data_IF_460032116978
#
_entry.id   IF_460032116978
#
_cell.length_a   1.000
_cell.length_b   1.000
_cell.length_c   1.000
_cell.angle_alpha   90.00
_cell.angle_beta   90.00
_cell.angle_gamma   90.00
#
_symmetry.space_group_name_H-M   'P 1'
#
loop_
_entity.id
_entity.type
_entity.pdbx_description
1 polymer ?
#
# COMPACT_ATOMS: atom_id res chain seq x y z
N UNK A 1 -8.42 -12.39 9.03
CA UNK A 1 -6.82 -12.93 9.31
C UNK A 1 -5.94 -12.02 8.15
N UNK A 2 -5.41 -11.05 7.80
CA UNK A 2 -4.69 -10.57 6.75
C UNK A 2 -3.49 -11.52 5.95
N UNK A 3 -3.42 -11.93 5.04
CA UNK A 3 -2.59 -12.37 4.69
C UNK A 3 -1.30 -11.13 3.79
N UNK A 4 -0.66 -11.49 3.80
CA UNK A 4 0.46 -10.38 3.28
C UNK A 4 1.08 -11.03 2.50
N UNK A 5 1.16 -11.19 1.17
CA UNK A 5 2.16 -12.04 0.36
C UNK A 5 3.02 -10.93 0.04
N UNK A 6 4.75 -11.37 0.33
CA UNK A 6 5.52 -10.21 -0.42
C UNK A 6 6.10 -10.75 -1.19
N UNK A 7 6.16 -9.97 -2.90
CA UNK A 7 7.15 -10.44 -3.76
C UNK A 7 8.11 -10.38 -3.30
N UNK A 8 9.12 -11.07 -3.79
CA UNK A 8 10.73 -11.60 -3.88
C UNK A 8 11.61 -10.01 -3.98
N UNK A 9 12.32 -9.79 -3.24
CA UNK A 9 13.31 -8.81 -3.20
C UNK A 9 14.45 -9.27 -3.13
N UNK A 10 15.52 -9.64 -4.09
CA UNK A 10 16.87 -9.55 -2.91
C UNK A 10 17.73 -8.40 -1.70
N UNK A 11 16.87 -7.49 -0.97
CA UNK A 11 17.12 -6.71 -0.06
C UNK A 11 16.58 -7.06 1.33
N UNK A 12 17.11 -6.69 1.98
CA UNK A 12 16.98 -6.78 3.35
C UNK A 12 15.43 -5.41 3.61
N UNK A 13 14.18 -6.09 3.21
CA UNK A 13 13.08 -4.94 2.86
C UNK A 13 12.62 -5.39 4.47
N UNK A 14 12.02 -4.64 5.28
CA UNK A 14 11.56 -4.69 6.57
C UNK A 14 9.96 -4.96 6.10
N UNK A 15 9.54 -5.65 6.79
CA UNK A 15 8.32 -5.82 5.89
C UNK A 15 6.61 -4.93 6.53
N UNK A 16 6.04 -4.50 5.41
CA UNK A 16 5.22 -3.78 6.08
C UNK A 16 3.69 -4.56 6.52
N UNK A 17 3.53 -3.54 7.85
CA UNK A 17 2.18 -4.64 8.42
C UNK A 17 1.21 -3.27 8.39
N UNK A 18 0.29 -3.87 7.17
CA UNK A 18 -0.90 -2.72 7.55
C UNK A 18 -2.08 -3.25 8.48
N UNK A 19 -2.06 -2.86 8.71
CA UNK A 19 -3.30 -2.82 10.30
C UNK A 19 -4.65 -1.90 10.13
N UNK A 20 -5.51 -2.38 8.82
CA UNK A 20 -6.84 -1.96 8.98
C UNK A 20 -7.58 -2.00 10.06
N UNK A 21 -7.64 -1.12 10.74
CA UNK A 21 -8.15 -0.85 12.48
C UNK A 21 -8.60 -2.12 13.43
N UNK A 22 -7.65 -2.81 13.24
CA UNK A 22 -6.87 -4.20 14.03
C UNK A 22 -5.82 -3.39 15.27
N UNK A 23 -5.49 -4.07 16.13
CA UNK A 23 -4.29 -4.13 17.19
C UNK A 23 -3.73 -5.01 16.65
N UNK A 24 -2.37 -5.25 16.33
CA UNK A 24 -1.65 -6.54 15.74
C UNK A 24 -1.15 -7.02 17.40
N UNK A 25 -1.37 -8.07 17.36
CA UNK A 25 -1.11 -8.65 18.97
C UNK A 25 0.49 -9.87 19.00
N UNK A 26 0.42 -10.58 17.83
CA UNK A 26 1.38 -11.58 17.22
C UNK A 26 1.57 -11.72 15.79
N UNK A 27 3.15 -11.47 14.82
CA UNK A 27 2.90 -12.56 13.86
C UNK A 27 3.55 -13.65 13.70
N UNK A 28 3.33 -14.78 12.75
CA UNK A 28 3.86 -15.49 12.72
C UNK A 28 4.92 -15.12 11.56
N UNK A 29 6.31 -15.93 11.54
CA UNK A 29 6.78 -15.97 10.37
C UNK A 29 6.65 -16.98 9.22
N UNK A 30 6.79 -16.94 7.89
CA UNK A 30 6.97 -17.50 6.70
C UNK A 30 8.67 -17.39 6.16
N UNK A 31 9.07 -18.58 6.20
CA UNK A 31 10.44 -18.61 6.08
C UNK A 31 11.28 -20.02 4.50
N UNK A 32 11.14 -19.07 3.54
CA UNK A 32 10.97 -20.25 2.41
C UNK A 32 12.80 -19.76 2.09
N UNK A 33 13.95 -20.77 1.73
CA UNK A 33 15.17 -19.99 1.82
C UNK A 33 16.01 -21.75 0.64
N UNK A 34 16.83 -20.52 -0.05
CA UNK A 34 17.23 -21.42 -1.23
C UNK A 34 19.07 -21.56 -0.33
N UNK A 35 18.69 -22.65 0.50
CA UNK A 35 19.93 -22.70 1.34
C UNK A 35 21.27 -23.22 0.77
N UNK A 36 21.09 -23.60 -0.94
CA UNK A 36 22.13 -23.93 -1.38
C UNK A 36 23.12 -23.07 -2.09
N UNK A 37 22.19 -21.62 -2.31
CA UNK A 37 22.30 -20.27 -2.69
C UNK A 37 22.67 -19.46 -2.12
N UNK A 38 21.84 -19.39 -1.07
CA UNK A 38 22.08 -17.96 -0.26
C UNK A 38 23.09 -18.50 1.05
N UNK A 39 23.69 -17.33 1.42
CA UNK A 39 24.81 -17.73 3.03
C UNK A 39 23.32 -17.36 4.12
N UNK A 40 24.09 -17.99 5.33
CA UNK A 40 22.81 -18.50 6.44
C UNK A 40 23.22 -16.66 7.27
N UNK A 41 24.58 -15.90 6.94
CA UNK A 41 24.17 -14.39 6.80
C UNK A 41 23.23 -13.77 6.10
N UNK A 42 23.27 -13.83 5.22
CA UNK A 42 21.77 -13.34 4.38
C UNK A 42 21.02 -13.15 4.83
N UNK A 43 19.83 -15.05 4.90
CA UNK A 43 19.31 -15.02 5.41
C UNK A 43 18.83 -15.14 6.90
N UNK A 44 20.12 -14.84 7.97
CA UNK A 44 20.08 -13.50 9.26
C UNK A 44 19.58 -12.58 9.02
N UNK A 45 20.05 -11.64 8.20
CA UNK A 45 19.88 -10.01 8.07
C UNK A 45 18.41 -9.75 7.16
N UNK A 46 17.53 -11.19 6.29
CA UNK A 46 16.07 -11.07 6.14
C UNK A 46 15.08 -11.19 7.39
N UNK A 47 15.96 -11.94 8.38
CA UNK A 47 14.98 -12.59 9.53
C UNK A 47 15.13 -11.10 10.87
N UNK A 48 16.29 -10.34 10.88
CA UNK A 48 16.36 -9.58 11.47
C UNK A 48 15.80 -7.99 10.86
N UNK A 49 15.05 -8.42 9.79
CA UNK A 49 14.55 -6.87 9.18
C UNK A 49 13.28 -7.41 9.32
N UNK A 50 12.36 -8.61 9.79
CA UNK A 50 11.13 -8.96 10.09
C UNK A 50 11.17 -9.01 11.52
N UNK A 51 12.33 -9.12 12.17
CA UNK A 51 12.05 -9.02 13.61
C UNK A 51 12.14 -7.57 13.66
N UNK A 52 12.68 -6.51 13.30
CA UNK A 52 12.54 -5.01 13.67
C UNK A 52 11.63 -4.46 13.34
N UNK A 53 10.67 -4.51 12.51
CA UNK A 53 9.47 -3.82 12.18
C UNK A 53 8.01 -4.89 13.46
N UNK A 54 8.37 -5.98 13.51
CA UNK A 54 7.52 -6.72 15.14
C UNK A 54 7.69 -5.87 16.08
N UNK A 55 9.24 -5.44 16.05
CA UNK A 55 9.68 -4.83 17.68
C UNK A 55 8.81 -3.40 17.84
N UNK A 56 9.23 -2.88 16.38
CA UNK A 56 8.29 -1.50 16.15
C UNK A 56 7.23 -1.40 16.53
N UNK A 57 6.48 -2.92 16.04
CA UNK A 57 4.82 -2.51 16.45
C UNK A 57 4.49 -2.98 17.81
N UNK A 58 5.50 -3.74 18.38
CA UNK A 58 5.52 -3.87 19.75
C UNK A 58 5.22 -5.47 20.05
N UNK A 59 5.10 -6.21 19.00
CA UNK A 59 4.64 -7.77 18.91
C UNK A 59 5.91 -8.47 18.86
N UNK A 60 5.55 -9.65 19.54
CA UNK A 60 6.44 -10.95 19.03
C UNK A 60 6.19 -11.55 17.81
N UNK A 61 7.27 -12.15 17.55
CA UNK A 61 7.25 -13.25 16.56
C UNK A 61 7.30 -14.51 17.02
N UNK A 62 6.09 -15.23 17.43
CA UNK A 62 5.47 -16.04 18.31
C UNK A 62 5.46 -17.45 17.89
N UNK A 63 5.95 -17.64 16.48
CA UNK A 63 6.44 -19.22 15.64
C UNK A 63 6.58 -18.81 14.20
N UNK A 64 6.23 -19.81 13.75
CA UNK A 64 6.27 -19.56 11.99
C UNK A 64 6.35 -21.32 11.30
N UNK A 65 7.06 -21.02 10.30
CA UNK A 65 7.16 -22.18 9.43
C UNK A 65 8.37 -22.05 8.31
N UNK A 66 9.40 -22.76 8.49
CA UNK A 66 10.41 -22.95 7.65
C UNK A 66 10.41 -23.81 6.65
N UNK A 67 11.16 -23.60 5.12
CA UNK A 67 10.75 -24.70 4.27
C UNK A 67 11.77 -24.59 3.55
N UNK A 68 12.06 -25.67 2.47
CA UNK A 68 13.72 -25.10 1.65
C UNK A 68 12.85 -24.59 0.40
N UNK A 69 13.42 -23.63 -0.22
CA UNK A 69 12.64 -23.31 -1.52
C UNK A 69 13.65 -23.05 -2.94
N UNK A 70 13.60 -22.84 -3.99
CA UNK A 70 14.24 -22.54 -4.99
C UNK A 70 14.56 -21.10 -5.31
N UNK A 71 13.20 -20.02 -4.55
CA UNK A 71 13.62 -18.47 -4.42
C UNK A 71 13.25 -18.15 -2.83
N UNK A 72 14.01 -17.39 -2.74
CA UNK A 72 13.87 -16.48 -1.34
C UNK A 72 12.69 -16.29 -1.23
N UNK A 73 11.83 -16.46 -0.14
CA UNK A 73 10.42 -15.91 0.49
C UNK A 73 10.49 -16.04 1.67
N UNK A 74 10.11 -15.02 2.34
CA UNK A 74 10.13 -13.85 3.53
C UNK A 74 8.52 -13.49 3.93
N UNK A 75 7.96 -13.99 4.56
CA UNK A 75 6.57 -13.22 5.23
C UNK A 75 6.35 -13.32 6.32
N UNK A 76 5.05 -12.36 7.31
CA UNK A 76 4.70 -12.55 8.38
C UNK A 76 3.39 -12.46 8.11
N UNK A 77 2.55 -13.52 8.73
CA UNK A 77 1.12 -13.43 9.29
C UNK A 77 1.34 -12.42 10.56
N UNK A 78 0.52 -11.53 10.38
CA UNK A 78 -0.20 -10.64 11.77
C UNK A 78 -1.33 -11.42 12.02
N UNK A 79 -1.41 -11.35 13.08
CA UNK A 79 -3.13 -11.82 14.02
C UNK A 79 -2.95 -10.75 15.11
N UNK A 80 -4.38 -9.75 14.99
CA UNK A 80 -4.58 -9.00 15.56
C UNK A 80 -5.83 -8.66 16.32
N UNK A 81 -6.47 -7.79 17.03
CA UNK A 81 -7.85 -7.75 17.41
C UNK A 81 -8.59 -6.52 17.35
N UNK A 82 -9.80 -6.81 17.13
CA UNK A 82 -10.29 -5.72 16.34
C UNK A 82 -11.83 -5.93 16.95
N UNK A 83 -12.41 -4.69 17.39
CA UNK A 83 -14.40 -4.96 17.62
C UNK A 83 -14.97 -5.09 16.58
N UNK A 84 -15.89 -6.04 17.20
CA UNK A 84 -16.64 -6.22 15.50
C UNK A 84 -17.40 -5.06 15.12
N UNK A 85 -17.79 -4.11 15.99
CA UNK A 85 -18.27 -2.96 15.41
C UNK A 85 -17.63 -1.89 14.82
N UNK A 86 -16.38 -2.56 14.84
CA UNK A 86 -15.50 -1.33 14.49
C UNK A 86 -14.48 -1.86 13.10
N UNK A 87 -14.92 -2.90 12.36
CA UNK A 87 -14.23 -3.21 11.44
C UNK A 87 -14.57 -2.10 10.28
N UNK A 88 -13.17 -1.64 9.83
CA UNK A 88 -13.73 -0.65 8.62
C UNK A 88 -13.65 -1.71 7.36
N UNK A 89 -14.71 -1.77 6.75
CA UNK A 89 -14.48 -2.71 5.33
C UNK A 89 -14.63 -2.07 4.18
N UNK A 90 -13.95 -2.63 3.56
CA UNK A 90 -13.96 -1.99 1.79
C UNK A 90 -15.67 -1.72 1.25
N UNK A 91 -16.22 -2.45 1.42
CA UNK A 91 -17.65 -2.10 1.13
C UNK A 91 -18.39 -0.98 2.12
N UNK A 92 -17.74 -0.94 2.89
CA UNK A 92 -18.58 0.55 3.90
C UNK A 92 -18.57 1.96 3.21
N UNK A 93 -18.07 2.41 2.23
CA UNK A 93 -17.86 3.87 1.55
C UNK A 93 -19.47 4.27 1.58
N UNK A 94 -19.68 5.28 0.88
CA UNK A 94 -20.69 6.06 1.03
C UNK A 94 -20.69 7.43 -0.14
N UNK A 95 -21.84 7.38 -0.67
CA UNK A 95 -21.93 8.66 -1.30
C UNK A 95 -21.31 9.86 -0.83
N UNK A 96 -20.60 11.22 -1.53
CA UNK A 96 -19.97 12.16 -0.84
C UNK A 96 -18.96 11.94 0.16
N UNK A 97 -18.20 10.75 0.59
CA UNK A 97 -17.39 10.67 1.63
C UNK A 97 -16.13 10.66 0.12
N UNK A 98 -14.62 11.36 0.73
CA UNK A 98 -13.93 12.01 0.78
C UNK A 98 -12.54 10.92 0.68
N UNK A 99 -11.91 10.73 -0.13
CA UNK A 99 -10.86 10.02 0.11
C UNK A 99 -9.19 10.79 0.82
N UNK A 100 -8.86 9.48 0.81
CA UNK A 100 -7.36 10.31 1.83
C UNK A 100 -6.13 9.14 1.65
N UNK A 101 -5.22 9.48 0.84
CA UNK A 101 -3.92 8.54 0.61
C UNK A 101 -3.14 9.08 1.80
N UNK A 102 -2.53 7.88 2.77
CA UNK A 102 -1.77 8.17 3.53
C UNK A 102 -0.18 8.28 3.73
N UNK A 103 0.19 7.25 2.30
CA UNK A 103 1.64 7.67 1.61
C UNK A 103 1.81 8.05 0.36
N UNK A 104 3.05 8.72 -0.44
CA UNK A 104 3.28 8.64 -1.65
C UNK A 104 2.91 7.48 -1.94
N UNK A 105 2.80 7.10 -3.76
CA UNK A 105 3.15 6.34 -4.38
C UNK A 105 4.49 6.18 -5.41
N UNK A 106 4.84 4.74 -5.97
CA UNK A 106 5.80 5.49 -7.15
C UNK A 106 6.28 4.20 -6.30
N UNK A 107 6.72 2.99 -5.75
CA UNK A 107 7.57 2.06 -5.05
C UNK A 107 7.85 1.56 -6.12
N UNK A 108 6.86 0.58 -7.02
CA UNK A 108 7.21 -0.36 -8.33
C UNK A 108 8.52 0.76 -8.58
N UNK A 109 8.10 1.80 -9.26
CA UNK A 109 8.92 2.51 -10.42
C UNK A 109 10.41 2.41 -9.89
N UNK A 110 10.44 2.94 -8.20
CA UNK A 110 11.96 3.19 -7.79
C UNK A 110 12.23 1.60 -7.83
N UNK A 111 11.75 0.45 -7.64
CA UNK A 111 11.64 -0.83 -7.76
C UNK A 111 12.39 -1.49 -8.98
N UNK A 112 12.24 -1.06 -9.86
CA UNK A 112 11.94 -0.70 -11.33
C UNK A 112 13.36 -0.43 -11.60
N UNK A 113 13.31 1.16 -11.31
CA UNK A 113 14.92 1.58 -11.13
C UNK A 113 15.67 0.86 -10.65
N UNK A 114 15.74 0.23 -9.54
CA UNK A 114 16.77 -0.46 -9.01
C UNK A 114 17.46 -1.62 -9.56
N UNK A 115 16.21 -2.54 -9.98
CA UNK A 115 16.61 -3.61 -10.84
C UNK A 115 17.53 -3.32 -11.94
N UNK A 116 17.07 -2.29 -12.49
CA UNK A 116 18.18 -1.71 -14.12
C UNK A 116 19.32 -0.81 -13.53
N UNK A 117 19.83 -1.02 -11.95
CA UNK A 117 20.99 -0.47 -11.68
C UNK A 117 21.03 1.25 -11.89
N UNK A 118 19.99 2.08 -11.92
CA UNK A 118 19.62 3.51 -12.65
C UNK A 118 18.89 4.24 -11.24
N UNK A 119 18.59 3.49 -10.19
CA UNK A 119 18.34 4.11 -9.14
C UNK A 119 19.66 4.81 -8.04
N UNK A 120 19.42 6.70 -8.02
CA UNK A 120 20.67 7.08 -7.32
C UNK A 120 20.20 6.80 -5.64
N UNK A 121 21.12 7.14 -4.89
CA UNK A 121 21.15 6.59 -3.31
C UNK A 121 19.99 7.36 -2.60
N UNK A 122 19.68 9.15 -3.01
CA UNK A 122 18.75 9.50 -2.49
C UNK A 122 16.99 8.62 -2.49
N UNK A 123 17.08 7.97 -4.47
CA UNK A 123 15.95 7.60 -4.53
C UNK A 123 15.49 6.06 -3.47
N UNK A 124 17.11 5.69 -3.53
CA UNK A 124 17.19 4.08 -2.51
C UNK A 124 16.37 4.48 -1.11
N UNK A 125 16.97 5.45 -0.69
CA UNK A 125 16.48 5.54 0.84
C UNK A 125 15.28 6.30 0.99
N UNK A 126 14.57 7.09 0.35
CA UNK A 126 13.08 6.90 -0.07
C UNK A 126 12.37 5.99 -0.33
N UNK A 127 12.59 5.10 -1.02
CA UNK A 127 11.94 3.90 -1.33
C UNK A 127 12.48 2.66 0.32
N UNK A 128 13.41 2.70 0.60
CA UNK A 128 13.23 2.27 2.08
C UNK A 128 13.01 2.80 2.94
N UNK A 129 12.95 4.40 3.09
CA UNK A 129 12.26 4.79 4.37
C UNK A 129 10.90 4.53 4.12
N UNK A 130 9.78 5.09 2.85
CA UNK A 130 8.48 4.55 2.44
C UNK A 130 8.26 3.44 3.01
N UNK A 131 8.87 2.03 2.27
CA UNK A 131 8.47 1.19 2.68
C UNK A 131 8.61 0.45 3.65
N UNK A 132 9.82 1.18 4.78
CA UNK A 132 9.68 0.31 6.41
C UNK A 132 8.78 1.19 7.44
N UNK A 133 8.12 2.29 7.03
CA UNK A 133 7.25 3.21 7.49
C UNK A 133 5.60 1.79 7.78
N UNK A 134 5.58 1.76 8.97
CA UNK A 134 5.04 1.54 9.81
C UNK A 134 3.09 2.31 9.66
N UNK A 135 2.19 1.30 8.54
CA UNK A 135 0.89 2.18 9.03
C UNK A 135 0.02 2.25 10.09
N UNK A 136 1.00 2.99 11.09
CA UNK A 136 0.39 3.32 12.74
C UNK A 136 -0.97 4.23 12.78
N UNK A 137 -1.22 4.74 11.60
CA UNK A 137 -2.69 5.51 11.79
C UNK A 137 -3.78 4.29 11.95
N UNK A 138 -3.43 3.89 11.47
CA UNK A 138 -5.18 2.43 11.20
C UNK A 138 -5.46 2.33 12.61
N UNK A 139 -5.32 2.08 13.54
CA UNK A 139 -6.18 1.38 14.59
C UNK A 139 -7.11 3.05 14.77
N UNK A 140 -6.53 4.11 14.95
CA UNK A 140 -7.02 4.72 15.21
C UNK A 140 -8.02 6.27 14.56
N UNK A 141 -7.61 5.81 13.50
CA UNK A 141 -8.48 6.15 12.08
C UNK A 141 -9.92 4.79 12.23
N UNK A 142 -9.62 3.40 12.60
CA UNK A 142 -10.74 3.31 12.34
C UNK A 142 -11.69 3.21 13.68
N UNK A 143 -11.53 3.87 14.26
CA UNK A 143 -12.15 4.71 15.93
C UNK A 143 -13.56 5.95 15.48
N UNK A 144 -12.86 6.25 14.33
CA UNK A 144 -13.88 7.49 13.90
C UNK A 144 -14.89 6.98 13.52
N UNK A 145 -15.63 7.53 13.61
CA UNK A 145 -16.94 6.88 13.29
C UNK A 145 -17.47 7.34 12.01
N UNK A 146 -16.61 8.64 11.44
CA UNK A 146 -17.16 9.34 10.28
C UNK A 146 -15.92 8.66 9.29
N UNK A 147 -15.42 7.53 9.75
CA UNK A 147 -14.18 6.71 8.77
C UNK A 147 -15.40 5.67 8.54
N UNK A 148 -15.55 5.25 6.96
CA UNK A 148 -16.18 4.63 6.67
C UNK A 148 -15.61 3.04 5.71
N UNK A 149 -14.30 3.09 4.94
CA UNK A 149 -13.66 1.98 4.66
C UNK A 149 -12.23 2.61 4.95
N UNK A 150 -11.75 1.61 4.61
CA UNK A 150 -10.39 1.62 5.07
C UNK A 150 -9.69 0.78 4.41
N UNK A 151 -8.45 0.47 3.96
CA UNK A 151 -7.69 -0.67 3.42
C UNK A 151 -5.99 0.04 2.96
N UNK A 152 -5.14 -0.87 2.84
CA UNK A 152 -3.82 -0.50 2.69
C UNK A 152 -3.71 -0.58 0.87
N UNK A 153 -2.75 0.51 0.27
CA UNK A 153 -2.19 0.35 -0.92
C UNK A 153 -1.23 -0.71 -1.09
N UNK A 154 -1.51 -1.74 -1.85
CA UNK A 154 -0.51 -3.12 -2.03
C UNK A 154 -0.48 -3.05 -3.75
N UNK A 155 -0.33 -4.79 -3.85
CA UNK A 155 0.00 -5.35 -4.96
C UNK A 155 -0.53 -4.87 -6.22
N UNK A 156 -2.08 -4.18 -6.02
CA UNK A 156 -2.83 -3.96 -7.02
C UNK A 156 -2.79 -2.40 -7.15
N UNK A 157 -1.77 -1.45 -7.07
CA UNK A 157 -1.61 -0.05 -7.05
C UNK A 157 -2.70 0.71 -6.31
N UNK A 158 -2.72 1.84 -6.61
CA UNK A 158 -3.83 2.91 -5.72
C UNK A 158 -4.93 2.46 -6.72
N UNK A 159 -4.91 1.96 -8.21
CA UNK A 159 -6.82 2.11 -9.01
C UNK A 159 -6.84 0.92 -8.60
N UNK A 160 -6.60 -0.31 -7.94
CA UNK A 160 -6.84 -1.45 -7.69
C UNK A 160 -7.11 -1.65 -6.03
N UNK A 161 -6.98 -0.71 -5.74
CA UNK A 161 -7.62 -0.64 -4.31
C UNK A 161 -8.78 0.45 -4.24
N UNK A 162 -8.82 1.35 -5.01
CA UNK A 162 -9.92 2.45 -5.22
C UNK A 162 -10.92 1.39 -5.49
N UNK A 163 -10.84 0.38 -6.63
CA UNK A 163 -11.72 -0.14 -7.27
C UNK A 163 -12.40 -1.39 -6.40
N UNK A 164 -11.55 -1.93 -5.37
CA UNK A 164 -12.28 -2.60 -4.16
C UNK A 164 -12.92 -1.87 -3.71
N UNK A 165 -12.73 -0.81 -2.96
CA UNK A 165 -13.67 0.17 -2.40
C UNK A 165 -14.78 0.15 -3.15
N UNK A 166 -14.90 0.98 -4.64
CA UNK A 166 -16.20 1.37 -5.36
C UNK A 166 -16.61 0.13 -5.47
N UNK A 167 -16.49 -1.26 -6.15
CA UNK A 167 -17.22 -2.30 -6.09
C UNK A 167 -17.80 -2.85 -4.79
N UNK A 168 -17.04 -2.46 -3.86
CA UNK A 168 -17.94 -3.13 -2.22
C UNK A 168 -18.95 -2.47 -1.74
N UNK A 169 -18.57 -1.46 -2.40
CA UNK A 169 -20.04 -0.22 -2.00
C UNK A 169 -20.87 -0.06 -3.39
N UNK A 170 -20.56 -0.53 -4.90
CA UNK A 170 -21.34 -0.25 -5.79
C UNK A 170 -21.40 0.93 -5.92
N UNK A 171 -20.90 2.18 -5.63
CA UNK A 171 -20.33 3.01 -6.19
C UNK A 171 -19.55 3.25 -7.19
N UNK A 172 -18.90 4.57 -7.50
CA UNK A 172 -17.71 5.24 -8.11
C UNK A 172 -17.22 5.74 -7.56
N UNK A 173 -15.28 5.31 -7.17
CA UNK A 173 -14.71 6.12 -7.17
C UNK A 173 -13.74 7.58 -7.90
N UNK A 174 -14.09 8.31 -7.37
CA UNK A 174 -13.09 9.39 -8.32
C UNK A 174 -11.82 10.33 -7.65
N UNK A 175 -10.63 9.98 -8.93
CA UNK A 175 -9.50 10.43 -8.31
C UNK A 175 -9.25 11.64 -9.17
N UNK A 176 -8.54 12.64 -8.33
CA UNK A 176 -7.87 13.93 -8.80
C UNK A 176 -6.59 13.71 -8.92
N UNK A 177 -6.00 13.32 -10.38
CA UNK A 177 -4.24 12.95 -10.75
C UNK A 177 -3.69 13.90 -10.02
N UNK A 178 -3.44 15.52 -10.38
CA UNK A 178 -2.75 16.11 -9.34
C UNK A 178 -3.02 16.38 -8.19
N UNK A 179 -3.59 16.15 -7.60
CA UNK A 179 -3.52 15.63 -5.94
C UNK A 179 -3.06 14.40 -5.45
N UNK A 180 -2.35 13.53 -6.48
CA UNK A 180 -1.98 12.29 -6.20
C UNK A 180 -0.16 12.30 -5.31
N UNK A 181 -0.03 11.97 -4.23
CA UNK A 181 1.70 12.43 -3.85
C UNK A 181 1.92 11.33 -4.64
N UNK A 182 3.24 11.86 -5.08
CA UNK A 182 4.46 10.89 -5.81
C UNK A 182 5.32 10.71 -4.93
N UNK A 183 6.49 9.76 -5.08
CA UNK A 183 7.25 9.37 -4.41
C UNK A 183 8.41 10.62 -5.12
N UNK A 184 9.42 10.82 -4.86
CA UNK A 184 10.53 11.78 -5.28
C UNK A 184 11.44 11.28 -6.38
N UNK A 185 11.62 12.01 -7.38
CA UNK A 185 12.16 11.11 -8.84
C UNK A 185 11.01 10.45 -9.31
N UNK A 186 10.25 10.21 -9.01
CA UNK A 186 9.34 8.95 -9.80
C UNK A 186 8.55 9.26 -11.31
N UNK A 187 8.26 10.57 -11.61
CA UNK A 187 7.72 11.29 -13.02
C UNK A 187 9.04 11.02 -13.82
N UNK A 188 10.53 11.31 -13.37
CA UNK A 188 11.60 11.28 -14.12
C UNK A 188 11.79 10.21 -14.47
N UNK A 189 11.74 9.00 -13.47
CA UNK A 189 12.04 7.61 -13.98
C UNK A 189 11.10 6.99 -14.87
N UNK A 190 9.92 7.18 -14.75
CA UNK A 190 8.56 6.87 -15.06
C UNK A 190 8.83 6.77 -16.92
N UNK A 191 8.90 7.96 -17.17
CA UNK A 191 9.61 8.80 -18.35
C UNK A 191 10.81 7.95 -19.15
N UNK A 192 11.50 7.87 -18.33
CA UNK A 192 12.49 7.01 -18.45
C UNK A 192 12.57 5.43 -18.95
N UNK A 193 11.15 5.09 -18.58
CA UNK A 193 10.81 3.38 -19.09
C UNK A 193 10.70 2.71 -17.91
N UNK A 194 10.97 3.43 -16.52
CA UNK A 194 11.35 2.55 -15.31
C UNK A 194 9.37 1.93 -15.19
N UNK A 195 9.49 1.10 -15.44
CA UNK A 195 8.03 0.27 -15.50
C UNK A 195 7.64 -0.74 -14.89
N UNK A 196 7.55 -1.38 -13.92
CA UNK A 196 7.36 -3.26 -13.79
C UNK A 196 6.51 -3.52 -14.39
N UNK A 197 6.44 -5.04 -14.65
CA UNK A 197 5.92 -5.87 -15.59
C UNK A 197 4.19 -5.94 -14.99
N UNK A 198 4.10 -5.99 -13.44
CA UNK A 198 3.45 -6.17 -12.61
C UNK A 198 2.51 -4.73 -13.09
N UNK A 199 2.62 -3.94 -13.21
CA UNK A 199 1.23 -2.76 -13.92
C UNK A 199 0.88 -3.04 -15.16
N UNK A 200 1.49 -3.46 -15.56
CA UNK A 200 0.79 -3.93 -17.05
C UNK A 200 0.06 -5.18 -17.27
N UNK A 201 -0.03 -6.32 -15.95
CA UNK A 201 -0.20 -7.06 -15.89
C UNK A 201 -2.27 -6.29 -14.92
N UNK A 202 -1.58 -5.74 -14.24
CA UNK A 202 -2.84 -4.94 -13.09
C UNK A 202 -3.51 -4.34 -14.25
N UNK A 203 -3.18 -3.57 -14.84
CA UNK A 203 -4.31 -2.76 -15.88
C UNK A 203 -5.08 -3.49 -16.70
N UNK A 204 -4.88 -4.34 -17.11
CA UNK A 204 -5.31 -5.40 -18.36
C UNK A 204 -5.61 -6.21 -17.42
N UNK A 205 -6.14 -6.48 -16.14
CA UNK A 205 -7.06 -7.39 -15.51
C UNK A 205 -8.06 -6.02 -14.94
N UNK A 206 -8.04 -5.40 -14.82
CA UNK A 206 -9.17 -3.82 -14.11
C UNK A 206 -9.42 -2.93 -14.85
N UNK A 207 -8.35 -2.29 -16.07
CA UNK A 207 -8.60 -1.51 -16.67
C UNK A 207 -9.60 -1.05 -17.35
N UNK A 208 -10.14 -1.95 -17.44
CA UNK A 208 -11.80 -1.63 -18.20
C UNK A 208 -12.60 -1.05 -17.80
N UNK A 209 -12.67 -1.27 -16.26
CA UNK A 209 -13.33 -0.43 -14.99
C UNK A 209 -12.98 1.02 -15.07
N UNK A 210 -12.36 1.32 -15.43
CA UNK A 210 -11.44 3.19 -15.78
C UNK A 210 -11.55 3.63 -16.36
N UNK A 211 -12.16 4.94 -16.16
CA UNK A 211 -12.32 5.99 -16.88
C UNK A 211 -11.23 6.96 -17.05
N UNK A 212 -10.10 7.18 -18.12
CA UNK A 212 -9.01 8.42 -17.73
C UNK A 212 -10.11 9.73 -18.52
N UNK A 213 -9.72 10.92 -18.15
CA UNK A 213 -9.98 12.35 -18.89
C UNK A 213 -8.80 12.24 -19.60
N UNK A 214 -9.38 12.96 -20.77
CA UNK A 214 -8.68 13.42 -21.95
C UNK A 214 -7.22 14.01 -20.97
N UNK A 215 -7.38 14.99 -20.29
CA UNK A 215 -6.21 15.81 -19.55
C UNK A 215 -5.36 15.14 -19.17
N UNK A 216 -5.58 13.92 -18.64
CA UNK A 216 -5.15 12.95 -17.83
C UNK A 216 -3.94 12.28 -18.46
N UNK A 217 -2.42 12.56 -17.87
CA UNK A 217 -1.09 12.08 -18.54
C UNK A 217 -1.38 10.81 -19.11
N UNK A 218 -0.62 10.43 -20.24
CA UNK A 218 -0.50 8.90 -20.33
C UNK A 218 -0.49 8.24 -19.24
N UNK A 219 1.19 8.93 -18.72
CA UNK A 219 2.19 7.80 -17.97
C UNK A 219 1.45 7.53 -16.51
N UNK A 220 0.34 8.44 -16.43
CA UNK A 220 -0.67 7.77 -14.88
C UNK A 220 -1.14 6.52 -15.01
N UNK A 221 -1.50 5.88 -16.16
CA UNK A 221 -2.13 4.84 -16.07
C UNK A 221 -1.03 3.74 -15.32
N UNK A 222 0.52 3.83 -15.53
CA UNK A 222 1.90 3.23 -14.78
C UNK A 222 1.56 3.46 -13.72
N UNK A 223 1.38 4.25 -13.74
CA UNK A 223 1.56 4.90 -11.74
C UNK A 223 0.62 4.68 -11.05
N UNK A 224 -0.55 4.76 -11.39
CA UNK A 224 -2.42 4.08 -10.94
C UNK A 224 -2.38 2.90 -10.58
N UNK A 225 -1.87 1.40 -11.29
CA UNK A 225 -1.61 0.10 -11.81
C UNK A 225 -0.35 -0.33 -10.91
N UNK A 226 0.83 0.86 -10.37
CA UNK A 226 1.96 0.55 -10.27
C UNK A 226 2.21 -0.29 -8.46
N UNK A 227 2.80 -1.31 -8.20
CA UNK A 227 2.47 -2.42 -7.07
C UNK A 227 3.08 -1.46 -5.97
N UNK A 228 2.92 -1.09 -5.04
CA UNK A 228 2.97 -0.43 -3.74
C UNK A 228 3.62 -1.58 -2.87
N UNK A 229 4.93 -1.39 -2.33
CA UNK A 229 5.17 -2.27 -0.75
C UNK A 229 4.65 -1.73 0.30
N UNK A 230 4.47 -2.46 1.07
CA UNK A 230 3.87 -1.20 2.33
C UNK A 230 3.33 -0.29 1.85
N UNK A 231 2.35 0.34 0.85
CA UNK A 231 1.75 1.44 0.81
C UNK A 231 0.83 2.60 1.62
N UNK A 232 0.56 3.38 1.35
CA UNK A 232 -0.35 3.93 2.41
C UNK A 232 -1.90 3.27 2.55
N UNK A 233 -2.11 3.51 3.95
CA UNK A 233 -3.72 3.69 4.01
C UNK A 233 -4.42 4.08 3.23
N UNK A 234 -5.49 3.38 2.43
CA UNK A 234 -6.33 4.50 1.59
C UNK A 234 -7.77 4.55 2.51
N UNK A 235 -8.52 5.80 2.80
CA UNK A 235 -8.97 5.68 4.01
C UNK A 235 -10.97 6.92 3.35
N UNK A 236 -11.55 5.87 3.23
CA UNK A 236 -12.92 6.46 2.55
C UNK A 236 -13.25 7.47 4.01
N UNK A 237 -14.24 8.94 4.54
CA UNK A 237 -14.08 9.32 5.34
C UNK A 237 -15.56 10.13 5.11
N UNK A 238 -16.40 10.47 5.84
CA UNK A 238 -17.51 11.96 5.96
C UNK A 238 -16.41 13.44 5.46
N UNK A 239 -16.93 14.14 4.84
CA UNK A 239 -16.13 15.55 4.69
C UNK A 239 -15.85 15.98 5.83
N UNK A 240 -16.95 16.03 6.96
CA UNK A 240 -16.11 16.43 8.44
C UNK A 240 -15.38 16.01 9.04
N UNK A 241 -15.01 14.73 8.83
CA UNK A 241 -14.19 14.26 9.77
C UNK A 241 -12.58 13.66 8.71
N UNK A 242 -12.52 14.47 7.82
CA UNK A 242 -11.20 14.95 6.99
C UNK A 242 -10.37 15.56 7.85
N UNK A 243 -10.39 16.71 8.43
CA UNK A 243 -9.47 17.57 9.27
C UNK A 243 -8.96 16.41 10.56
N UNK A 244 -9.79 15.45 10.94
CA UNK A 244 -9.34 14.82 11.86
C UNK A 244 -8.39 13.47 11.52
N UNK A 245 -8.75 13.03 10.11
CA UNK A 245 -7.88 12.26 9.46
C UNK A 245 -6.81 12.80 9.09
N UNK A 246 -6.83 13.76 8.51
CA UNK A 246 -5.36 14.30 7.93
C UNK A 246 -4.49 14.60 9.73
N UNK A 247 -5.25 15.20 10.59
CA UNK A 247 -4.31 15.51 12.17
C UNK A 247 -3.71 13.67 12.36
N UNK A 248 -4.78 12.77 12.24
CA UNK A 248 -4.08 11.62 13.24
C UNK A 248 -2.37 11.03 11.97
N UNK A 249 -3.14 11.09 10.54
CA UNK A 249 -2.08 11.22 9.53
C UNK A 249 -0.43 11.70 10.20
N UNK A 250 -0.80 13.22 10.61
CA UNK A 250 0.18 13.99 10.97
C UNK A 250 1.29 13.88 12.19
N UNK A 251 0.23 12.85 12.97
CA UNK A 251 0.63 13.13 14.52
C UNK A 251 1.19 11.52 14.46
N UNK A 252 0.70 10.89 13.78
CA UNK A 252 2.26 9.73 13.14
C UNK A 252 3.40 9.65 12.20
N UNK A 253 3.45 10.98 11.85
CA UNK A 253 4.79 11.51 11.08
C UNK A 253 4.21 11.26 9.48
N UNK A 254 3.10 11.06 9.17
CA UNK A 254 2.56 11.13 7.39
C UNK A 254 2.12 11.93 7.07
N UNK A 255 2.99 13.33 6.84
CA UNK A 255 3.31 14.13 5.97
C UNK A 255 2.98 14.45 4.60
N UNK A 256 2.92 13.28 4.14
CA UNK A 256 2.42 13.43 2.85
C UNK A 256 0.94 13.09 2.40
N UNK A 257 0.50 12.85 3.54
CA UNK A 257 -1.15 12.35 3.44
C UNK A 257 -2.04 13.42 2.72
N UNK A 258 -2.20 12.94 2.01
CA UNK A 258 -3.70 13.90 1.25
C UNK A 258 -4.29 13.79 0.58
N UNK A 259 -5.27 14.34 0.35
CA UNK A 259 -7.33 14.03 -0.03
C UNK A 259 -6.46 13.72 -1.44
N UNK A 260 -7.17 12.45 -2.28
CA UNK A 260 -6.66 12.20 -3.21
C UNK A 260 -7.63 12.16 -4.36
N UNK A 261 -9.41 12.10 -3.62
CA UNK A 261 -10.67 11.87 -4.67
C UNK A 261 -11.55 11.97 -3.69
N UNK A 262 -12.75 11.13 -4.28
CA UNK A 262 -13.88 11.39 -3.37
C UNK A 262 -14.99 10.08 -4.07
N UNK A 263 -16.15 9.91 -3.44
CA UNK A 263 -16.97 8.84 -3.61
C UNK A 263 -18.07 9.45 -4.02
N UNK A 264 -18.90 9.02 -5.29
CA UNK A 264 -19.91 9.48 -5.85
C UNK A 264 -21.03 8.60 -6.11
N UNK A 265 -21.95 8.48 -6.96
CA UNK A 265 -22.86 7.79 -7.40
C UNK A 265 -22.41 7.08 -8.29
N UNK A 266 -22.93 5.76 -8.32
CA UNK A 266 -22.50 4.59 -9.09
C UNK A 266 -22.66 5.25 -10.53
N UNK A 267 -21.79 5.36 -11.69
CA UNK A 267 -21.26 5.49 -12.61
C UNK A 267 -21.12 3.87 -13.91
N UNK A 268 -21.12 3.99 -15.06
CA UNK A 268 -20.40 2.92 -15.92
C UNK A 268 -19.53 2.45 -15.63
N UNK A 269 -18.88 3.64 -15.50
CA UNK A 269 -16.77 3.47 -14.61
C UNK A 269 -16.91 3.24 -13.66
N UNK A 270 -16.30 2.37 -12.54
CA UNK A 270 -16.28 2.22 -11.33
C UNK A 270 -15.26 2.98 -10.97
N UNK A 271 -14.31 3.68 -11.32
CA UNK A 271 -13.16 4.26 -11.16
C UNK A 271 -13.40 5.29 -12.48
N UNK A 272 -13.07 6.53 -11.85
CA UNK A 272 -12.97 8.15 -12.91
C UNK A 272 -12.22 8.64 -12.85
N UNK A 273 -10.75 8.77 -13.11
CA UNK A 273 -9.86 9.60 -13.32
C UNK A 273 -9.25 10.49 -14.16
N UNK A 274 -9.78 11.85 -13.07
CA UNK A 274 -9.41 13.43 -13.47
C UNK A 274 -8.59 14.53 -13.94
N UNK A 275 -7.93 14.93 -14.17
CA UNK A 275 -6.50 15.76 -14.37
C UNK A 275 -6.51 16.43 -12.94
#
# INVERSE_FOLDING_TARGET
MILMTLGVLQLPMPLAMSMPGGKPILALALVGMPINVLSTDTIGKILAGGASVCNTAGIPIAGGHTIDSVEPIYGLVVLGLVHPDRVKRNDGARVGDVMVLGKPIGVGVLSAALKKEVLDAAGYESMISNTTKLNTPGPELAELNGVHALTDVTGFGLAGHALEIARGAKLTAYIKWSDVPLLPNVPALLKSGNVTGASGRNWDGYGKEISLDSGVPAECQALLSDPQTSGGLLVTCSPETVPEVLAIFKRHGFHDAAIVGHIGEAQKSRLIVNA
#
